data_IF_060732741298
#
_entry.id   IF_060732741298
#
_cell.length_a   1.000
_cell.length_b   1.000
_cell.length_c   1.000
_cell.angle_alpha   90.00
_cell.angle_beta   90.00
_cell.angle_gamma   90.00
#
_symmetry.space_group_name_H-M   'P 1'
#
loop_
_entity.id
_entity.type
_entity.pdbx_description
1 polymer ?
#
# COMPACT_ATOMS: atom_id res chain seq x y z
N UNK A 1 20.40 12.66 4.78
CA UNK A 1 19.47 11.20 3.80
C UNK A 1 18.20 11.59 4.77
N UNK A 2 17.19 11.96 3.33
CA UNK A 2 15.73 12.33 4.00
C UNK A 2 15.37 10.45 3.76
N UNK A 3 14.67 10.25 4.57
CA UNK A 3 14.30 8.51 4.59
C UNK A 3 13.03 7.80 3.85
N UNK A 4 13.16 7.07 2.99
CA UNK A 4 11.48 6.37 2.26
C UNK A 4 10.88 6.21 2.94
N UNK A 5 9.59 6.66 2.74
CA UNK A 5 7.96 6.70 3.26
C UNK A 5 7.84 5.09 3.28
N UNK A 6 7.68 4.37 4.97
CA UNK A 6 7.78 3.48 4.83
C UNK A 6 5.81 2.77 5.35
N UNK A 7 5.49 2.14 3.86
CA UNK A 7 3.85 2.47 3.89
C UNK A 7 2.97 1.45 4.63
N UNK A 8 4.09 0.05 4.97
CA UNK A 8 3.45 -0.41 6.28
C UNK A 8 3.32 0.27 7.22
N UNK A 9 4.23 0.97 7.99
CA UNK A 9 3.99 2.01 9.36
C UNK A 9 3.63 2.94 9.22
N UNK A 10 3.18 3.54 8.13
CA UNK A 10 2.48 4.41 8.12
C UNK A 10 1.23 4.64 7.96
N UNK A 11 0.93 3.51 7.07
CA UNK A 11 -0.23 3.20 6.64
C UNK A 11 -0.99 2.01 6.64
N UNK A 12 -0.36 0.60 7.23
CA UNK A 12 -0.66 -0.60 7.06
C UNK A 12 -1.44 -0.67 7.99
N UNK A 13 -1.88 -0.06 8.64
CA UNK A 13 -3.90 0.05 9.40
C UNK A 13 -4.49 -0.02 9.01
N UNK A 14 -4.53 1.29 7.79
CA UNK A 14 -5.82 1.75 7.42
C UNK A 14 -5.96 1.02 5.84
N UNK A 15 -4.71 0.69 5.61
CA UNK A 15 -4.73 0.05 3.83
C UNK A 15 -4.27 -1.23 3.54
N UNK A 16 -4.54 -2.36 2.59
CA UNK A 16 -3.88 -3.60 2.46
C UNK A 16 -2.01 -3.08 1.54
N UNK A 17 -1.22 -3.49 2.33
CA UNK A 17 -0.09 -3.34 1.71
C UNK A 17 0.52 -4.86 0.83
N UNK A 18 0.84 -4.45 0.00
CA UNK A 18 1.57 -5.71 -0.57
C UNK A 18 3.19 -5.27 -0.81
N UNK A 19 3.84 -6.14 -1.69
CA UNK A 19 4.80 -6.24 -2.42
C UNK A 19 4.79 -6.22 -3.54
N UNK A 20 5.79 -5.18 -4.25
CA UNK A 20 6.42 -5.36 -5.52
C UNK A 20 6.05 -6.82 -6.03
N UNK A 21 6.06 -7.11 -7.43
CA UNK A 21 5.81 -8.27 -7.79
C UNK A 21 7.36 -8.83 -8.40
N UNK A 22 7.95 -7.71 -8.35
CA UNK A 22 9.40 -8.64 -8.47
C UNK A 22 10.25 -8.89 -7.34
N UNK A 23 9.71 -8.41 -6.20
CA UNK A 23 10.03 -8.65 -4.86
C UNK A 23 9.83 -10.36 -4.27
N UNK A 24 10.43 -10.58 -4.13
CA UNK A 24 10.59 -12.11 -3.16
C UNK A 24 10.65 -12.26 -1.97
N UNK A 25 9.88 -12.21 -1.52
CA UNK A 25 9.89 -11.72 -0.29
C UNK A 25 10.10 -13.31 0.89
N UNK A 26 9.98 -14.52 0.36
CA UNK A 26 10.29 -15.50 0.79
C UNK A 26 11.84 -15.29 1.66
N UNK A 27 12.87 -14.74 0.62
CA UNK A 27 14.29 -14.99 0.80
C UNK A 27 14.71 -13.76 2.25
N UNK A 28 14.11 -13.18 2.48
CA UNK A 28 14.73 -11.77 3.65
C UNK A 28 13.17 -11.85 4.51
N UNK A 29 14.58 -11.79 5.93
CA UNK A 29 13.86 -11.95 7.25
C UNK A 29 12.51 -10.53 7.22
N UNK A 30 11.52 -10.42 7.85
CA UNK A 30 10.33 -9.77 7.79
C UNK A 30 10.88 -8.11 7.91
N UNK A 31 11.79 -7.94 8.85
CA UNK A 31 12.25 -7.27 9.38
C UNK A 31 13.59 -6.12 8.63
N UNK A 32 13.47 -6.71 7.40
CA UNK A 32 14.59 -6.62 6.71
C UNK A 32 13.82 -6.15 5.05
N UNK A 33 12.62 -5.94 4.92
CA UNK A 33 12.05 -5.01 4.09
C UNK A 33 12.33 -3.73 3.45
N UNK A 34 12.67 -4.12 2.27
CA UNK A 34 12.86 -2.65 1.98
C UNK A 34 11.69 -1.64 1.46
N UNK A 35 11.44 -0.81 2.22
CA UNK A 35 10.37 0.21 1.92
C UNK A 35 10.11 0.53 0.22
N UNK A 36 11.31 0.91 -0.30
CA UNK A 36 10.72 0.87 -2.00
C UNK A 36 9.77 -0.44 -2.46
N UNK A 37 10.18 -1.58 -1.66
CA UNK A 37 9.08 -2.81 -2.29
C UNK A 37 7.95 -3.06 -1.96
N UNK A 38 7.31 -1.86 -1.39
CA UNK A 38 6.49 -1.49 -0.49
C UNK A 38 5.33 -1.10 -1.90
N UNK A 39 3.87 -1.36 -1.89
CA UNK A 39 2.77 -0.74 -2.91
C UNK A 39 1.52 -1.04 -1.93
N UNK A 40 0.51 -0.43 -2.02
CA UNK A 40 -0.66 0.08 -2.19
C UNK A 40 -1.40 -0.20 -3.18
N UNK A 41 -2.15 -1.82 -3.31
CA UNK A 41 -2.83 -1.80 -4.42
C UNK A 41 -4.05 -0.87 -4.33
N UNK A 42 -4.63 -0.03 -5.44
CA UNK A 42 -5.79 0.67 -5.62
C UNK A 42 -6.53 -0.17 -6.51
N UNK A 43 -7.93 0.24 -6.35
CA UNK A 43 -8.81 -0.36 -7.64
C UNK A 43 -8.50 -0.02 -9.12
N UNK A 44 -7.76 1.66 -9.06
CA UNK A 44 -7.65 2.24 -10.22
C UNK A 44 -5.63 2.33 -10.70
N UNK A 45 -5.07 1.25 -9.69
CA UNK A 45 -3.72 1.13 -10.14
C UNK A 45 -3.05 0.68 -8.84
N UNK A 46 -2.01 1.59 -8.45
CA UNK A 46 -1.19 1.31 -7.18
C UNK A 46 -0.74 2.60 -6.99
N UNK A 47 -0.72 2.50 -5.45
CA UNK A 47 0.63 3.51 -4.63
C UNK A 47 1.65 3.17 -3.82
N UNK A 48 2.89 3.87 -4.03
CA UNK A 48 4.41 3.22 -3.75
C UNK A 48 5.07 4.51 -3.82
N UNK A 49 6.37 4.09 -2.85
CA UNK A 49 7.24 4.73 -2.52
C UNK A 49 8.30 5.72 -3.67
N UNK A 50 8.26 6.87 -3.58
CA UNK A 50 8.96 7.71 -4.46
C UNK A 50 10.18 8.56 -3.72
N UNK A 51 10.92 8.09 -3.00
CA UNK A 51 11.71 8.75 -1.92
C UNK A 51 11.79 10.41 -1.16
N UNK A 52 12.08 9.97 -0.37
CA UNK A 52 11.60 11.38 0.72
C UNK A 52 10.38 10.93 1.57
N UNK A 53 9.78 11.94 1.54
CA UNK A 53 8.38 12.26 1.70
C UNK A 53 7.34 11.94 0.60
N UNK A 54 7.84 11.45 -0.86
CA UNK A 54 6.83 11.37 -1.97
C UNK A 54 6.45 10.12 -2.15
N UNK A 55 5.36 10.24 -2.78
CA UNK A 55 4.41 8.78 -3.13
C UNK A 55 4.37 9.15 -4.40
N UNK A 56 4.34 8.18 -5.38
CA UNK A 56 4.04 7.97 -6.83
C UNK A 56 2.20 7.62 -6.82
N UNK A 57 1.73 7.46 -7.45
CA UNK A 57 0.82 6.77 -7.76
C UNK A 57 0.38 6.61 -9.51
N UNK A 58 0.37 5.27 -9.65
CA UNK A 58 0.75 4.76 -11.17
C UNK A 58 -1.05 4.18 -11.46
N UNK A 59 -1.40 4.97 -12.67
CA UNK A 59 -2.82 4.17 -12.91
C UNK A 59 -3.04 3.94 -14.11
N UNK A 60 -3.49 2.72 -14.30
CA UNK A 60 -3.35 1.94 -15.75
C UNK A 60 -4.60 1.81 -15.90
N UNK A 61 -4.87 1.49 -17.82
CA UNK A 61 -6.04 1.56 -18.57
C UNK A 61 -7.37 2.15 -17.93
N UNK A 62 -6.99 3.41 -17.27
CA UNK A 62 -7.91 4.18 -16.72
C UNK A 62 -7.91 5.97 -16.83
N UNK A 63 -8.43 5.78 -18.12
CA UNK A 63 -8.13 7.61 -18.20
C UNK A 63 -8.92 8.47 -17.35
N UNK A 64 -10.11 8.15 -17.13
CA UNK A 64 -10.63 8.91 -16.43
C UNK A 64 -10.61 9.19 -14.93
N UNK A 65 -9.52 7.99 -14.58
CA UNK A 65 -9.54 8.67 -13.44
C UNK A 65 -7.88 9.10 -13.21
N UNK A 66 -7.12 8.89 -14.31
CA UNK A 66 -5.84 9.75 -14.22
C UNK A 66 -6.45 10.86 -14.71
N UNK A 67 -7.13 11.51 -15.54
CA UNK A 67 -7.14 13.22 -15.05
C UNK A 67 -7.98 13.50 -13.79
N UNK A 68 -8.80 12.77 -13.18
CA UNK A 68 -9.11 13.26 -12.14
C UNK A 68 -7.90 13.70 -11.14
N UNK A 69 -6.94 12.53 -11.09
CA UNK A 69 -5.76 12.80 -10.51
C UNK A 69 -4.63 13.88 -11.31
N UNK A 70 -4.68 13.54 -12.30
CA UNK A 70 -4.08 14.88 -13.03
C UNK A 70 -4.69 16.82 -12.68
N UNK A 71 -5.80 16.79 -12.73
CA UNK A 71 -6.70 18.03 -12.07
C UNK A 71 -5.99 18.32 -10.88
N UNK A 72 -5.44 17.32 -9.85
CA UNK A 72 -5.07 17.78 -8.37
C UNK A 72 -4.11 18.77 -8.56
N UNK A 73 -3.78 19.84 -8.14
CA UNK A 73 -2.81 20.84 -7.84
C UNK A 73 -1.47 20.35 -7.47
N UNK A 74 -1.37 19.35 -6.38
CA UNK A 74 -0.53 18.60 -5.93
C UNK A 74 0.55 17.41 -6.39
N UNK A 75 -0.46 16.88 -7.59
CA UNK A 75 0.29 15.85 -8.43
C UNK A 75 1.14 16.54 -9.54
N UNK A 76 2.01 15.83 -9.53
CA UNK A 76 3.13 16.00 -10.74
C UNK A 76 2.93 14.99 -11.44
N UNK A 77 2.77 15.19 -12.76
CA UNK A 77 2.81 13.80 -14.23
C UNK A 77 4.42 13.68 -14.21
N UNK A 78 4.48 12.38 -13.78
CA UNK A 78 6.41 12.18 -13.82
C UNK A 78 6.39 10.77 -15.20
N UNK A 79 5.54 10.39 -15.17
CA UNK A 79 5.12 9.85 -16.81
C UNK A 79 4.06 9.36 -17.68
N UNK A 80 4.03 9.63 -18.95
CA UNK A 80 2.86 9.86 -19.70
C UNK A 80 2.87 8.78 -20.83
N UNK A 81 2.69 7.36 -20.98
CA UNK A 81 2.85 6.42 -21.61
C UNK A 81 1.15 6.44 -22.07
N UNK A 82 1.04 5.30 -22.88
CA UNK A 82 -0.51 5.45 -24.02
C UNK A 82 -1.73 5.13 -23.15
N UNK A 83 -1.02 4.32 -22.00
CA UNK A 83 -2.52 3.91 -21.15
C UNK A 83 -2.33 3.85 -19.81
N UNK A 84 -1.05 3.88 -19.65
CA UNK A 84 -0.62 4.33 -17.99
C UNK A 84 0.14 5.49 -17.99
N UNK A 85 -0.16 6.33 -16.86
CA UNK A 85 0.53 7.43 -15.94
C UNK A 85 0.59 7.19 -15.16
N UNK A 86 1.81 8.12 -14.62
CA UNK A 86 2.65 8.48 -13.27
C UNK A 86 2.32 9.35 -12.52
N UNK A 87 1.98 9.82 -11.12
CA UNK A 87 2.14 11.43 -10.49
C UNK A 87 2.44 10.80 -9.37
N UNK A 88 3.21 11.76 -9.16
CA UNK A 88 4.03 12.15 -7.75
C UNK A 88 3.60 13.21 -6.78
N UNK A 89 3.28 12.89 -5.83
CA UNK A 89 2.55 13.78 -4.89
C UNK A 89 3.36 13.72 -3.50
N UNK A 90 3.18 14.78 -2.60
CA UNK A 90 3.71 14.85 -0.84
C UNK A 90 2.59 13.67 -0.10
N UNK A 91 3.27 12.81 0.44
CA UNK A 91 3.13 12.26 1.13
C UNK A 91 1.65 12.53 2.02
N UNK A 92 1.59 13.97 2.53
CA UNK A 92 0.40 14.30 2.82
C UNK A 92 -0.46 14.47 2.33
N UNK A 93 -1.01 14.53 1.00
CA UNK A 93 -1.94 14.53 0.28
C UNK A 93 -2.91 13.09 -0.21
N UNK A 94 -1.72 11.75 0.16
CA UNK A 94 -2.46 11.01 -0.04
C UNK A 94 -4.01 10.77 0.54
N UNK A 95 -4.42 11.55 1.37
CA UNK A 95 -5.84 11.44 1.11
C UNK A 95 -7.24 11.70 -0.03
N UNK A 96 -6.58 12.95 -0.76
CA UNK A 96 -6.93 12.85 -2.30
C UNK A 96 -7.02 12.35 -3.27
N UNK A 97 -5.81 11.92 -3.69
CA UNK A 97 -5.28 10.78 -4.28
C UNK A 97 -6.23 9.49 -4.05
N UNK A 98 -5.98 9.08 -2.52
CA UNK A 98 -6.74 7.53 -2.09
C UNK A 98 -8.56 7.63 -2.62
N UNK A 99 -9.00 8.84 -2.34
CA UNK A 99 -9.89 9.08 -3.04
C UNK A 99 -10.33 9.15 -4.28
N UNK A 100 -9.85 9.21 -5.38
CA UNK A 100 -9.76 8.89 -6.47
C UNK A 100 -9.22 7.41 -6.96
N UNK A 101 -8.66 6.90 -6.96
CA UNK A 101 -7.96 5.69 -7.44
C UNK A 101 -8.46 4.81 -6.43
N UNK A 102 -9.04 4.79 -5.03
CA UNK A 102 -9.63 4.02 -4.08
C UNK A 102 -8.77 2.76 -3.91
N UNK A 103 -7.75 2.97 -2.71
CA UNK A 103 -6.95 1.97 -2.21
C UNK A 103 -7.71 1.03 -1.39
N UNK A 104 -7.22 -0.24 -1.84
CA UNK A 104 -8.41 -1.44 -1.15
C UNK A 104 -7.76 -1.20 0.82
N UNK A 105 -8.63 -1.03 1.40
CA UNK A 105 -8.95 -1.02 2.95
C UNK A 105 -8.66 -2.33 3.65
N UNK A 106 -7.52 -2.87 4.20
CA UNK A 106 -6.96 -3.53 5.61
C UNK A 106 -8.68 -4.25 5.70
N UNK A 107 -9.07 -5.34 5.91
CA UNK A 107 -10.61 -5.90 6.75
C UNK A 107 -10.73 -4.91 7.93
N UNK A 108 -11.35 -4.60 8.80
CA UNK A 108 -11.55 -4.56 10.53
C UNK A 108 -12.04 -5.92 10.84
N UNK A 109 -11.55 -7.34 11.60
CA UNK A 109 -11.90 -8.29 12.47
C UNK A 109 -12.99 -7.38 13.24
N UNK A 110 -14.36 -7.69 13.17
CA UNK A 110 -15.02 -7.89 14.17
C UNK A 110 -14.14 -8.10 15.61
N UNK A 111 -15.17 -7.58 16.65
CA UNK A 111 -14.45 -8.13 17.98
C UNK A 111 -14.61 -9.35 18.34
N UNK A 112 -15.84 -10.01 17.73
CA UNK A 112 -16.05 -11.22 17.65
C UNK A 112 -15.25 -11.92 17.32
N UNK A 113 -15.01 -11.79 15.97
CA UNK A 113 -14.36 -12.66 14.91
C UNK A 113 -12.85 -12.54 15.77
N UNK A 114 -12.57 -11.31 16.27
CA UNK A 114 -10.62 -11.56 16.52
C UNK A 114 -10.49 -12.11 17.74
N UNK A 115 -11.68 -12.30 18.77
CA UNK A 115 -11.70 -13.39 19.95
C UNK A 115 -12.03 -14.74 19.97
N UNK A 116 -12.29 -14.98 18.14
CA UNK A 116 -12.48 -16.12 18.01
C UNK A 116 -11.07 -16.75 17.16
N UNK A 117 -10.72 -16.22 16.80
CA UNK A 117 -9.28 -16.18 16.40
C UNK A 117 -8.38 -15.80 17.14
N UNK A 118 -8.49 -15.05 18.68
CA UNK A 118 -7.13 -15.20 19.83
C UNK A 118 -7.72 -16.87 20.51
N UNK A 119 -8.82 -17.40 20.34
CA UNK A 119 -9.04 -18.60 21.11
C UNK A 119 -8.24 -19.84 20.49
N UNK A 120 -8.70 -19.62 18.72
CA UNK A 120 -8.37 -20.77 17.94
C UNK A 120 -6.47 -20.27 17.63
N UNK A 121 -5.60 -19.04 17.79
CA UNK A 121 -4.41 -19.21 17.72
C UNK A 121 -3.87 -19.57 19.28
N UNK A 122 -4.42 -19.80 20.56
CA UNK A 122 -3.91 -20.49 21.73
C UNK A 122 -4.36 -22.15 21.43
N UNK A 123 -5.39 -22.22 21.24
CA UNK A 123 -5.36 -23.65 20.85
C UNK A 123 -4.49 -24.63 20.24
N UNK A 124 -4.06 -23.66 18.89
CA UNK A 124 -3.26 -24.12 18.25
C UNK A 124 -1.57 -23.98 18.79
N UNK A 125 -1.26 -23.48 19.64
CA UNK A 125 0.19 -23.11 20.38
C UNK A 125 -0.29 -24.18 21.74
N UNK A 126 -1.29 -24.14 22.16
CA UNK A 126 -1.01 -25.47 23.41
C UNK A 126 -1.30 -26.93 22.48
N UNK A 127 -1.60 -27.24 21.53
CA UNK A 127 -1.35 -28.38 21.17
C UNK A 127 -0.01 -28.79 20.29
N UNK A 128 1.00 -27.69 19.98
CA UNK A 128 2.02 -27.73 19.40
C UNK A 128 3.49 -27.90 20.53
N UNK A 129 3.05 -27.55 21.72
CA UNK A 129 3.72 -27.95 22.87
C UNK A 129 3.89 -28.82 23.86
N UNK A 130 3.27 -29.78 23.40
CA UNK A 130 2.59 -31.42 23.51
C UNK A 130 3.04 -32.48 22.86
N UNK A 131 4.35 -32.22 22.34
CA UNK A 131 4.75 -33.30 20.85
C UNK A 131 5.97 -32.85 21.45
#
# INVERSE_FOLDING_TARGET
MSGCVNLSRRFGRRYRIRHDPAFDPSRRHRNKVDPWTLTIPCKYGEIYPHGGEYLAVDIDYHPVMSRQVEELPECELTQDGDQEKTFRFHVKHLRNVADIVKPYRKPKLSDERRAEMRRLMTEINSKKTST
#
